data_IF_213822039824
#
_entry.id   IF_213822039824
#
_cell.length_a   1.000
_cell.length_b   1.000
_cell.length_c   1.000
_cell.angle_alpha   90.00
_cell.angle_beta   90.00
_cell.angle_gamma   90.00
#
_symmetry.space_group_name_H-M   'P 1'
#
loop_
_entity.id
_entity.type
_entity.pdbx_description
1 polymer ?
#
# COMPACT_ATOMS: atom_id res chain seq x y z
N UNK A 1 -4.65 8.98 8.74
CA UNK A 1 -5.08 7.53 8.81
C UNK A 1 -3.59 6.86 8.85
N UNK A 2 -3.24 5.77 9.35
CA UNK A 2 -2.08 5.08 9.53
C UNK A 2 -2.02 4.16 8.06
N UNK A 3 -0.97 4.77 7.38
CA UNK A 3 -1.02 4.33 6.21
C UNK A 3 0.40 3.13 6.13
N UNK A 4 0.79 1.84 5.77
CA UNK A 4 1.76 0.96 5.62
C UNK A 4 2.20 1.38 4.02
N UNK A 5 3.50 1.47 3.50
CA UNK A 5 3.65 1.74 2.26
C UNK A 5 4.84 0.44 2.14
N UNK A 6 4.42 -0.16 1.06
CA UNK A 6 5.61 -1.31 0.84
C UNK A 6 5.47 -1.85 -0.52
N UNK A 7 7.21 -1.99 -0.42
CA UNK A 7 8.28 -2.34 -1.42
C UNK A 7 9.07 -0.76 -2.00
N UNK A 8 9.97 -0.85 -3.17
CA UNK A 8 10.16 0.18 -3.35
C UNK A 8 9.68 1.35 -3.85
N UNK A 9 9.67 2.29 -3.24
CA UNK A 9 8.83 4.01 -3.27
C UNK A 9 9.38 4.85 -4.14
N UNK A 10 9.61 3.96 -6.16
CA UNK A 10 10.01 4.71 -6.90
C UNK A 10 9.95 6.47 -7.00
N UNK A 11 8.37 5.54 -6.80
CA UNK A 11 7.50 7.23 -7.56
C UNK A 11 6.65 7.29 -6.09
N UNK A 12 7.26 8.63 -5.29
CA UNK A 12 7.23 8.50 -3.67
C UNK A 12 5.70 8.98 -3.32
N UNK A 13 5.15 7.95 -3.38
CA UNK A 13 3.96 7.89 -2.12
C UNK A 13 3.99 7.70 -1.26
N UNK A 14 4.95 7.79 -0.54
CA UNK A 14 4.98 7.87 1.08
C UNK A 14 5.30 9.60 1.74
N UNK A 15 6.38 10.17 0.51
CA UNK A 15 5.94 11.27 1.15
C UNK A 15 5.32 12.29 0.71
N UNK A 16 3.97 11.86 -0.72
CA UNK A 16 3.05 12.80 -0.69
C UNK A 16 1.81 12.33 0.19
N UNK A 17 1.97 10.96 0.60
CA UNK A 17 0.76 10.70 1.93
C UNK A 17 1.18 11.46 3.17
N UNK A 18 2.04 11.46 3.37
CA UNK A 18 2.76 12.11 4.44
C UNK A 18 2.75 13.70 4.55
N UNK A 19 2.74 14.16 3.39
CA UNK A 19 1.98 15.44 3.36
C UNK A 19 0.97 15.71 3.15
N UNK A 20 0.04 15.18 2.93
CA UNK A 20 -1.54 15.49 3.54
C UNK A 20 -1.96 14.69 4.89
N UNK A 21 -0.94 14.50 5.50
CA UNK A 21 -1.15 14.78 7.11
C UNK A 21 -1.19 13.50 7.93
N UNK A 22 -1.19 12.30 6.70
CA UNK A 22 -1.35 10.60 7.38
C UNK A 22 0.13 10.04 7.91
N UNK A 23 -0.32 9.24 9.06
CA UNK A 23 0.86 9.00 9.38
C UNK A 23 1.76 7.70 8.52
N UNK A 24 2.80 7.71 8.34
CA UNK A 24 3.43 6.79 7.29
C UNK A 24 4.35 5.99 7.69
N UNK A 25 4.85 4.95 7.62
CA UNK A 25 5.13 3.90 8.05
C UNK A 25 5.56 2.84 6.37
N UNK A 26 7.41 3.05 6.13
CA UNK A 26 7.71 2.49 4.75
C UNK A 26 8.38 0.92 5.23
N UNK A 27 8.05 -0.19 4.98
CA UNK A 27 8.20 -0.69 4.79
C UNK A 27 9.45 -2.08 3.44
N UNK A 28 10.42 -2.48 3.38
CA UNK A 28 10.96 -2.47 1.91
C UNK A 28 10.67 -3.65 2.06
N UNK A 29 10.30 -4.89 2.73
CA UNK A 29 10.07 -6.15 2.19
C UNK A 29 8.89 -6.71 3.22
N UNK A 30 7.74 -6.72 2.55
CA UNK A 30 6.43 -6.86 3.31
C UNK A 30 5.95 -8.22 4.13
N UNK A 31 6.96 -9.01 4.46
CA UNK A 31 6.81 -10.09 5.12
C UNK A 31 5.60 -9.89 6.04
N UNK A 32 5.25 -11.41 6.90
CA UNK A 32 4.87 -11.37 8.18
C UNK A 32 5.21 -10.61 9.21
N UNK A 33 6.37 -10.90 10.10
CA UNK A 33 6.86 -10.27 11.16
C UNK A 33 7.36 -9.11 10.59
N UNK A 34 7.87 -8.88 9.44
CA UNK A 34 7.95 -6.84 9.11
C UNK A 34 6.41 -6.37 9.13
N UNK A 35 5.40 -6.73 8.68
CA UNK A 35 3.80 -6.40 8.79
C UNK A 35 3.46 -5.94 10.35
N UNK A 36 3.42 -6.68 11.13
CA UNK A 36 3.25 -7.08 12.48
C UNK A 36 4.21 -5.76 12.92
N UNK A 37 5.28 -6.01 12.86
CA UNK A 37 6.15 -4.87 13.65
C UNK A 37 5.89 -3.33 12.93
N UNK A 38 5.74 -3.96 11.58
CA UNK A 38 5.19 -2.03 11.35
C UNK A 38 4.01 -1.22 11.85
N UNK A 39 3.13 -1.99 13.00
CA UNK A 39 1.94 -1.88 12.99
C UNK A 39 0.72 -1.75 12.67
N UNK A 40 0.72 -2.67 11.07
CA UNK A 40 -0.49 -3.21 10.20
C UNK A 40 -1.69 -3.52 10.93
N UNK A 41 -1.67 -4.20 11.87
CA UNK A 41 -3.47 -4.40 13.25
C UNK A 41 -3.51 -2.85 13.22
N UNK A 42 -3.36 -1.88 13.48
CA UNK A 42 -3.85 -0.40 13.44
C UNK A 42 -3.77 0.53 11.65
N UNK A 43 -3.20 -0.05 11.55
CA UNK A 43 -3.44 0.64 9.58
C UNK A 43 -4.49 0.88 8.57
N UNK A 44 -4.60 1.81 8.38
CA UNK A 44 -5.89 1.97 8.02
C UNK A 44 -6.00 1.40 6.47
N UNK A 45 -4.50 1.71 5.73
CA UNK A 45 -4.46 1.61 4.22
C UNK A 45 -3.22 1.51 4.56
N UNK A 46 -3.04 -0.42 3.09
CA UNK A 46 -1.68 -0.95 2.76
C UNK A 46 -1.92 -0.33 1.50
N UNK A 47 -0.68 0.09 1.18
CA UNK A 47 -0.10 0.64 -0.14
C UNK A 47 0.98 -0.34 -0.70
N UNK A 48 1.05 -1.11 -1.85
CA UNK A 48 1.78 -1.42 -2.37
C UNK A 48 2.50 -1.33 -3.72
N UNK A 49 3.61 -0.61 -3.97
CA UNK A 49 4.83 0.01 -4.94
C UNK A 49 5.08 -1.13 -5.46
N UNK A 50 5.28 -2.59 -5.18
CA UNK A 50 6.39 -3.18 -5.99
C UNK A 50 5.81 -4.82 -5.95
N UNK A 51 4.64 -4.65 -7.30
CA UNK A 51 4.41 -5.82 -7.79
C UNK A 51 4.68 -7.49 -7.44
N UNK A 52 6.25 -7.24 -7.47
CA UNK A 52 6.79 -8.75 -6.93
C UNK A 52 6.54 -9.13 -5.26
N UNK A 53 6.11 -8.16 -5.21
CA UNK A 53 5.63 -8.34 -3.34
C UNK A 53 4.06 -8.30 -3.59
N UNK A 54 3.25 -8.73 -4.33
CA UNK A 54 1.66 -9.01 -4.29
C UNK A 54 1.40 -9.63 -3.63
N UNK A 55 2.09 -11.02 -2.63
CA UNK A 55 1.86 -11.89 -2.15
C UNK A 55 1.43 -11.21 -0.43
N UNK A 56 1.84 -10.19 -0.48
CA UNK A 56 1.92 -9.40 0.51
C UNK A 56 0.94 -8.86 1.04
N UNK A 57 -0.43 -8.59 0.25
CA UNK A 57 -1.66 -8.38 0.11
C UNK A 57 -2.29 -9.33 1.36
N UNK A 58 -2.74 -10.60 0.41
CA UNK A 58 -2.78 -11.79 1.90
C UNK A 58 -2.31 -11.65 2.86
N UNK A 59 -1.17 -11.38 3.41
CA UNK A 59 -0.78 -11.46 4.39
C UNK A 59 -1.46 -10.12 4.98
N UNK A 60 -0.95 -8.79 4.63
CA UNK A 60 -2.06 -7.66 5.00
C UNK A 60 -3.37 -8.30 5.65
N UNK A 61 -4.47 -8.88 4.78
CA UNK A 61 -5.47 -8.93 5.11
C UNK A 61 -5.96 -10.03 6.34
N UNK A 62 -4.78 -11.04 6.34
CA UNK A 62 -4.94 -11.86 7.65
C UNK A 62 -4.89 -11.52 8.57
N UNK A 63 -3.71 -10.20 8.46
CA UNK A 63 -3.34 -9.41 9.69
C UNK A 63 -4.23 -8.28 10.33
N UNK A 64 -4.99 -7.94 9.46
CA UNK A 64 -5.96 -6.86 9.61
C UNK A 64 -7.21 -7.24 8.34
N UNK A 65 -8.04 -7.56 8.39
CA UNK A 65 -9.29 -8.02 7.94
C UNK A 65 -9.77 -6.95 7.07
N UNK A 66 -9.97 -5.70 7.93
CA UNK A 66 -10.62 -4.35 7.09
C UNK A 66 -9.60 -3.62 6.70
N UNK A 67 -8.20 -3.76 6.14
CA UNK A 67 -7.73 -2.76 5.70
C UNK A 67 -7.76 -2.47 4.51
N UNK A 68 -7.44 -1.29 4.11
CA UNK A 68 -7.97 -0.84 2.54
C UNK A 68 -6.54 -1.32 1.51
N UNK A 69 -6.88 -1.74 0.69
CA UNK A 69 -5.64 -2.43 -0.30
C UNK A 69 -5.57 -1.37 -1.44
N UNK A 70 -4.40 -0.95 -1.33
CA UNK A 70 -3.90 0.36 -2.69
C UNK A 70 -2.76 0.00 -3.46
N UNK A 71 -2.78 -0.67 -4.52
CA UNK A 71 -1.63 -0.65 -5.09
C UNK A 71 -1.31 0.26 -6.32
N UNK A 72 -0.59 1.24 -6.27
CA UNK A 72 0.40 2.06 -6.51
C UNK A 72 1.44 1.58 -7.64
N UNK A 73 1.54 0.69 -8.73
CA UNK A 73 2.58 0.09 -9.21
C UNK A 73 2.80 0.24 -11.10
N UNK A 74 3.77 0.28 -11.72
CA UNK A 74 3.41 -0.01 -13.11
C UNK A 74 3.05 -1.63 -12.85
N UNK A 75 2.55 -1.94 -13.90
CA UNK A 75 2.11 -3.52 -14.48
C UNK A 75 0.64 -3.70 -13.88
N UNK A 76 1.04 -5.22 -13.50
CA UNK A 76 -0.39 -5.65 -13.67
C UNK A 76 -0.62 -7.35 -12.11
N UNK A 77 -1.24 -7.01 -11.56
CA UNK A 77 -1.39 -8.39 -10.07
C UNK A 77 -1.60 -9.23 -10.52
N UNK A 78 -1.04 -10.31 -10.12
CA UNK A 78 -1.19 -11.58 -10.28
C UNK A 78 -2.72 -11.92 -9.94
N UNK A 79 -3.21 -12.74 -10.74
CA UNK A 79 -4.43 -13.41 -11.00
C UNK A 79 -4.94 -13.23 -9.18
N UNK A 80 -4.36 -14.18 -8.67
CA UNK A 80 -4.78 -14.26 -6.84
C UNK A 80 -5.00 -13.26 -6.18
N UNK A 81 -3.58 -11.91 -6.20
CA UNK A 81 -3.68 -10.70 -5.48
C UNK A 81 -4.65 -9.58 -6.14
N UNK A 82 -5.20 -9.82 -7.62
CA UNK A 82 -6.22 -8.74 -8.05
C UNK A 82 -7.57 -9.07 -7.34
N UNK A 83 -8.30 -9.70 -6.96
CA UNK A 83 -9.19 -10.16 -6.54
C UNK A 83 -9.18 -9.21 -4.70
N UNK A 84 -8.21 -9.17 -4.23
CA UNK A 84 -7.49 -9.07 -2.75
C UNK A 84 -7.42 -7.37 -2.47
N UNK A 85 -7.28 -6.82 -3.89
CA UNK A 85 -6.76 -5.05 -4.05
C UNK A 85 -8.29 -4.35 -3.67
N UNK A 86 -8.11 -3.19 -3.43
CA UNK A 86 -9.69 -2.48 -3.24
C UNK A 86 -9.20 -1.63 -4.55
N UNK A 87 -8.16 -0.61 -4.34
CA UNK A 87 -7.80 -0.17 -5.75
C UNK A 87 -6.30 -0.32 -6.16
N UNK A 88 -6.33 -0.35 -7.46
CA UNK A 88 -4.98 -0.39 -8.31
C UNK A 88 -5.04 0.94 -9.17
N UNK A 89 -3.82 1.28 -9.41
CA UNK A 89 -3.58 2.64 -10.48
C UNK A 89 -2.13 2.61 -10.40
N UNK A 90 -1.52 2.62 -11.77
CA UNK A 90 -0.70 3.27 -12.76
C UNK A 90 0.20 4.31 -12.39
N UNK A 91 1.23 4.28 -11.67
CA UNK A 91 1.77 5.73 -11.48
C UNK A 91 2.24 6.21 -12.73
N UNK A 92 1.72 6.39 -13.73
CA UNK A 92 1.85 6.90 -15.13
C UNK A 92 0.94 7.42 -15.73
N UNK A 93 -0.46 6.99 -15.58
CA UNK A 93 -1.66 7.74 -15.19
C UNK A 93 -2.29 8.32 -14.20
N UNK A 94 -1.52 8.34 -13.37
CA UNK A 94 -2.43 9.62 -11.94
C UNK A 94 -0.82 9.31 -10.58
N UNK A 95 -0.61 10.28 -10.38
CA UNK A 95 0.44 10.93 -9.63
C UNK A 95 0.01 10.71 -8.17
N UNK A 96 0.90 10.80 -7.14
CA UNK A 96 1.14 10.36 -6.37
C UNK A 96 0.47 11.10 -5.30
N UNK A 97 0.32 12.57 -5.98
CA UNK A 97 -0.47 13.68 -4.76
C UNK A 97 -1.59 12.97 -5.05
N UNK A 98 -2.11 13.16 -6.76
CA UNK A 98 -4.04 12.50 -6.50
C UNK A 98 -4.20 11.47 -5.96
N UNK A 99 -3.11 10.06 -5.59
CA UNK A 99 -3.54 9.42 -5.09
C UNK A 99 -3.59 9.08 -3.19
N UNK A 100 -2.84 10.24 -2.93
CA UNK A 100 -2.68 10.92 -1.58
C UNK A 100 -4.53 11.54 -1.33
N UNK A 101 -4.76 12.48 -1.88
CA UNK A 101 -6.12 13.03 -1.53
C UNK A 101 -7.33 12.21 -1.75
N UNK A 102 -7.07 11.33 -2.10
CA UNK A 102 -8.35 10.32 -2.36
C UNK A 102 -8.00 9.51 -1.48
N UNK A 103 -6.78 8.92 -0.42
CA UNK A 103 -6.90 8.29 0.49
C UNK A 103 -8.08 8.83 1.49
N UNK A 104 -8.40 9.91 1.55
CA UNK A 104 -9.24 10.60 2.87
C UNK A 104 -10.77 10.89 2.43
N UNK A 105 -11.03 9.88 1.03
CA UNK A 105 -12.52 9.79 0.79
C UNK A 105 -12.57 8.55 0.93
#
# INVERSE_FOLDING_TARGET
MNVIVAGVDAEPVADAVESEGHSVTVVDVANRPTLEESGVHEADVFVLTEIEQATSIAIAKDLAPEIRVVVYAEGSLPDFARGQADLVVDPRLIDAETVAEELEH
#
